data_IF_788938311171
#
_entry.id   IF_788938311171
#
_cell.length_a   1.000
_cell.length_b   1.000
_cell.length_c   1.000
_cell.angle_alpha   90.00
_cell.angle_beta   90.00
_cell.angle_gamma   90.00
#
_symmetry.space_group_name_H-M   'P 1'
#
loop_
_entity.id
_entity.type
_entity.pdbx_description
1 polymer ?
#
# COMPACT_ATOMS: atom_id res chain seq x y z
N UNK A 1 -31.71 -62.01 -20.32
CA UNK A 1 -30.25 -61.58 -20.37
C UNK A 1 -30.03 -60.67 -20.95
N UNK A 2 -29.35 -59.66 -19.96
CA UNK A 2 -28.71 -58.25 -20.16
C UNK A 2 -29.25 -57.56 -20.32
N UNK A 3 -30.27 -56.79 -19.42
CA UNK A 3 -29.55 -56.10 -18.46
C UNK A 3 -28.81 -54.33 -19.00
N UNK A 4 -29.39 -53.12 -18.65
CA UNK A 4 -28.80 -52.24 -18.18
C UNK A 4 -28.35 -51.13 -19.13
N UNK A 5 -28.81 -49.99 -18.67
CA UNK A 5 -28.09 -48.49 -19.12
C UNK A 5 -28.51 -48.18 -20.43
N UNK A 6 -29.16 -47.06 -20.56
CA UNK A 6 -28.78 -45.66 -20.21
C UNK A 6 -29.93 -44.80 -20.01
N UNK A 7 -30.90 -44.74 -18.39
CA UNK A 7 -31.32 -43.44 -18.26
C UNK A 7 -30.39 -42.55 -17.32
N UNK A 8 -31.13 -40.99 -17.38
CA UNK A 8 -30.48 -40.13 -16.87
C UNK A 8 -29.39 -39.51 -17.63
N UNK A 9 -29.75 -38.19 -18.59
CA UNK A 9 -29.66 -36.89 -17.60
C UNK A 9 -30.21 -35.95 -18.20
N UNK A 10 -31.74 -35.39 -17.95
CA UNK A 10 -32.00 -33.76 -17.93
C UNK A 10 -31.67 -33.64 -16.32
N UNK A 11 -31.01 -32.99 -16.44
CA UNK A 11 -29.93 -32.09 -14.78
C UNK A 11 -29.56 -31.03 -14.63
N UNK A 12 -30.29 -29.95 -14.81
CA UNK A 12 -30.50 -28.87 -13.70
C UNK A 12 -28.98 -28.36 -14.31
N UNK A 13 -28.99 -27.36 -15.25
CA UNK A 13 -28.08 -26.01 -15.13
C UNK A 13 -28.29 -25.40 -14.28
N UNK A 14 -28.06 -25.62 -13.23
CA UNK A 14 -28.30 -24.36 -12.13
C UNK A 14 -26.87 -24.05 -11.63
N UNK A 15 -25.90 -23.40 -12.43
CA UNK A 15 -24.82 -22.61 -11.94
C UNK A 15 -25.27 -21.65 -11.54
N UNK A 16 -25.07 -21.73 -9.98
CA UNK A 16 -25.18 -20.79 -9.00
C UNK A 16 -23.62 -20.19 -9.02
N UNK A 17 -23.23 -19.04 -9.76
CA UNK A 17 -22.65 -18.14 -9.40
C UNK A 17 -22.09 -17.88 -8.46
N UNK A 18 -21.98 -18.22 -7.08
CA UNK A 18 -21.26 -17.43 -6.02
C UNK A 18 -20.37 -17.04 -6.23
N UNK A 19 -20.27 -15.59 -7.00
CA UNK A 19 -19.45 -14.43 -6.62
C UNK A 19 -19.24 -13.81 -5.37
N UNK A 20 -18.77 -14.66 -4.15
CA UNK A 20 -18.27 -14.78 -3.03
C UNK A 20 -16.85 -13.66 -3.15
N UNK A 21 -17.92 -12.08 -2.98
CA UNK A 21 -16.99 -11.03 -2.68
C UNK A 21 -16.43 -11.48 -0.92
N UNK A 22 -15.03 -11.24 -1.01
CA UNK A 22 -14.80 -11.79 0.41
C UNK A 22 -14.85 -10.24 1.02
N UNK A 23 -15.62 -10.26 2.53
CA UNK A 23 -15.45 -9.47 2.73
C UNK A 23 -14.70 -8.35 3.32
N UNK A 24 -14.54 -7.40 3.12
CA UNK A 24 -13.03 -6.39 3.22
C UNK A 24 -13.27 -6.09 4.49
N UNK A 25 -11.96 -6.97 5.14
CA UNK A 25 -11.99 -6.79 6.33
C UNK A 25 -11.54 -5.25 7.05
N UNK A 26 -12.27 -4.48 7.54
CA UNK A 26 -12.78 -3.08 8.05
C UNK A 26 -10.85 -3.16 8.45
N UNK A 27 -10.28 -2.28 7.69
CA UNK A 27 -8.42 -2.53 8.88
C UNK A 27 -8.73 -1.02 9.34
N UNK A 28 -8.64 -1.84 10.82
CA UNK A 28 -8.50 -0.72 11.74
C UNK A 28 -7.51 0.00 12.14
N UNK A 29 -7.43 1.44 12.17
CA UNK A 29 -6.85 1.86 12.18
C UNK A 29 -5.47 1.97 12.83
N UNK A 30 -4.44 2.03 12.58
CA UNK A 30 -3.00 1.39 13.20
C UNK A 30 -2.30 3.07 13.43
N UNK A 31 -2.29 3.16 14.40
CA UNK A 31 -1.73 4.38 15.27
C UNK A 31 -0.19 4.69 15.38
N UNK A 32 0.77 5.42 14.47
CA UNK A 32 1.98 5.39 14.89
C UNK A 32 2.60 7.07 15.17
N UNK A 33 3.44 6.57 16.35
CA UNK A 33 3.69 7.60 17.22
C UNK A 33 5.37 7.47 16.88
N UNK A 34 6.35 8.97 16.47
CA UNK A 34 7.31 9.32 16.59
C UNK A 34 8.34 8.24 16.14
N UNK A 35 7.71 7.04 15.42
CA UNK A 35 8.37 5.98 14.85
C UNK A 35 9.80 6.85 13.46
N UNK A 36 10.74 6.35 13.41
CA UNK A 36 11.86 6.33 12.80
C UNK A 36 11.38 5.49 11.32
N UNK A 37 11.27 5.83 9.99
CA UNK A 37 11.10 4.95 9.08
C UNK A 37 11.75 5.78 7.47
N UNK A 38 11.83 5.45 7.01
CA UNK A 38 12.07 5.34 5.56
C UNK A 38 11.29 6.40 4.70
N UNK A 39 11.62 7.02 4.40
CA UNK A 39 10.82 8.01 3.50
C UNK A 39 11.43 8.45 2.05
N UNK A 40 10.80 8.17 0.93
CA UNK A 40 11.35 8.55 -0.36
C UNK A 40 9.97 8.94 -1.45
N UNK A 41 10.20 8.40 -2.61
CA UNK A 41 9.26 8.34 -3.64
C UNK A 41 8.83 6.86 -3.74
N UNK A 42 7.15 6.63 -3.64
CA UNK A 42 7.07 5.27 -3.47
C UNK A 42 7.32 4.38 -5.12
N UNK A 43 6.96 5.09 -5.85
CA UNK A 43 6.95 4.78 -7.27
C UNK A 43 8.82 3.81 -7.57
N UNK A 44 9.51 5.20 -7.40
CA UNK A 44 10.85 5.32 -7.84
C UNK A 44 11.95 4.31 -7.07
N UNK A 45 11.52 4.74 -5.80
CA UNK A 45 12.37 4.11 -4.59
C UNK A 45 12.08 3.03 -3.72
N UNK A 46 10.67 2.61 -3.51
CA UNK A 46 10.05 1.21 -3.00
C UNK A 46 9.16 0.61 -3.94
N UNK A 47 9.09 0.56 -5.16
CA UNK A 47 8.79 0.15 -6.28
C UNK A 47 6.86 0.00 -5.94
N UNK A 48 6.18 1.04 -5.68
CA UNK A 48 4.62 0.94 -5.91
C UNK A 48 4.17 1.04 -6.81
N UNK A 49 2.96 0.62 -6.89
CA UNK A 49 2.56 1.09 -8.34
C UNK A 49 1.64 2.12 -8.32
N UNK A 50 1.72 3.58 -8.91
CA UNK A 50 1.41 4.55 -8.73
C UNK A 50 1.67 5.24 -10.40
N UNK A 51 1.11 6.08 -10.66
CA UNK A 51 1.87 6.81 -12.25
C UNK A 51 2.46 8.18 -11.75
N UNK A 52 2.90 9.25 -10.62
CA UNK A 52 3.52 9.65 -10.13
C UNK A 52 4.77 10.25 -9.24
N UNK A 53 5.00 10.68 -9.26
CA UNK A 53 5.76 11.03 -7.86
C UNK A 53 5.36 11.23 -6.32
N UNK A 54 4.70 9.83 -6.24
CA UNK A 54 4.11 10.28 -4.67
C UNK A 54 4.74 9.74 -3.72
N UNK A 55 4.84 10.44 -2.41
CA UNK A 55 5.77 10.69 -1.13
C UNK A 55 5.13 9.17 -0.49
N UNK A 56 6.01 8.53 -0.23
CA UNK A 56 5.88 6.84 0.46
C UNK A 56 6.99 7.61 1.64
N UNK A 57 6.27 6.25 3.10
CA UNK A 57 7.01 5.78 4.07
C UNK A 57 6.70 4.37 4.09
N UNK A 58 8.16 3.78 4.27
CA UNK A 58 8.26 2.22 5.15
C UNK A 58 8.24 2.27 6.52
N UNK A 59 7.11 1.42 6.65
CA UNK A 59 6.46 1.34 8.32
C UNK A 59 6.48 -0.08 8.36
N UNK A 60 7.02 -0.73 9.18
CA UNK A 60 7.33 -2.19 9.84
C UNK A 60 7.83 -2.85 8.69
N UNK A 61 8.22 -2.62 7.65
CA UNK A 61 8.67 -3.20 6.36
C UNK A 61 7.92 -3.43 5.26
N UNK A 62 6.70 -2.65 5.27
CA UNK A 62 5.58 -2.51 4.57
C UNK A 62 5.88 -1.25 4.31
N UNK A 63 5.29 -0.44 2.79
CA UNK A 63 5.15 0.80 2.21
C UNK A 63 3.93 1.63 2.09
N UNK A 64 3.29 2.35 2.73
CA UNK A 64 2.57 3.50 2.56
C UNK A 64 2.60 4.65 1.45
N UNK A 65 1.56 5.11 0.55
CA UNK A 65 1.45 6.52 0.33
C UNK A 65 1.46 7.46 1.60
N UNK A 66 2.03 8.85 1.28
CA UNK A 66 1.65 9.69 2.71
C UNK A 66 0.51 10.52 1.92
N UNK A 67 -1.05 10.72 2.68
CA UNK A 67 -1.44 11.61 2.73
C UNK A 67 -0.94 13.13 3.83
N UNK A 68 -1.62 13.94 3.42
CA UNK A 68 -1.41 15.53 3.85
C UNK A 68 -0.22 16.15 3.79
N UNK A 69 1.00 15.05 2.90
CA UNK A 69 2.60 16.07 2.65
C UNK A 69 2.84 15.87 1.16
N UNK A 70 3.08 16.35 0.48
CA UNK A 70 3.55 15.98 -0.84
C UNK A 70 5.24 16.07 -1.14
N UNK A 71 5.45 15.70 -1.89
CA UNK A 71 7.11 14.87 -1.98
C UNK A 71 7.68 16.02 -1.97
N UNK A 72 7.44 17.31 -2.70
CA UNK A 72 8.04 18.54 -2.67
C UNK A 72 8.56 19.88 -1.83
N UNK A 73 7.19 19.06 -0.83
CA UNK A 73 7.17 20.04 0.85
C UNK A 73 8.52 19.83 1.30
N UNK A 74 9.42 19.12 0.92
CA UNK A 74 11.05 18.46 1.76
C UNK A 74 12.18 19.27 0.76
N UNK A 75 11.82 19.89 -0.80
CA UNK A 75 12.65 19.81 -1.49
C UNK A 75 12.40 19.72 -3.03
N UNK A 76 13.46 19.30 -3.90
CA UNK A 76 13.40 19.09 -5.14
C UNK A 76 13.36 17.42 -5.05
N UNK A 77 12.71 17.16 -5.57
CA UNK A 77 12.52 15.60 -5.75
C UNK A 77 13.38 14.94 -6.32
N UNK A 78 13.78 15.70 -7.60
CA UNK A 78 14.65 14.95 -8.54
C UNK A 78 16.43 15.68 -8.56
N UNK A 79 16.35 16.47 -7.60
CA UNK A 79 17.80 16.83 -7.00
C UNK A 79 18.35 15.15 -6.34
N UNK A 80 20.16 15.47 -6.85
CA UNK A 80 20.71 14.74 -6.46
C UNK A 80 20.54 13.73 -4.90
N UNK A 81 20.25 14.54 -4.02
CA UNK A 81 19.47 13.95 -2.68
C UNK A 81 17.83 14.28 -3.09
N UNK A 82 17.24 13.74 -3.61
CA UNK A 82 15.52 14.22 -3.74
C UNK A 82 15.20 13.08 -3.46
N UNK A 83 13.76 12.79 -3.42
CA UNK A 83 13.19 11.69 -2.90
C UNK A 83 13.00 10.62 -4.18
N UNK A 84 13.27 10.97 -5.82
CA UNK A 84 13.08 10.13 -6.67
C UNK A 84 14.47 9.71 -6.71
N UNK A 85 15.51 10.06 -6.07
CA UNK A 85 17.41 9.35 -6.31
C UNK A 85 17.50 8.96 -5.13
N UNK A 86 17.04 9.06 -3.68
CA UNK A 86 17.78 8.56 -2.57
C UNK A 86 16.35 8.62 -1.98
N UNK A 87 16.51 8.02 -0.79
CA UNK A 87 16.16 7.03 0.52
C UNK A 87 16.33 7.83 1.58
N UNK A 88 15.30 8.61 2.56
CA UNK A 88 16.51 9.14 3.55
C UNK A 88 15.49 8.73 4.79
N UNK A 89 15.78 9.19 6.12
CA UNK A 89 15.49 8.55 7.16
C UNK A 89 14.27 9.95 7.50
N UNK A 90 13.18 9.52 8.64
CA UNK A 90 12.56 10.33 9.02
C UNK A 90 11.74 10.02 10.42
N UNK A 91 11.43 10.44 11.48
CA UNK A 91 10.53 10.46 12.40
C UNK A 91 9.22 11.17 12.10
N UNK A 92 8.19 9.72 12.33
CA UNK A 92 6.72 10.29 11.51
C UNK A 92 5.67 9.92 12.66
N UNK A 93 4.50 10.55 12.57
CA UNK A 93 3.66 10.25 13.64
C UNK A 93 2.19 10.73 12.72
N UNK A 94 0.95 9.62 12.75
CA UNK A 94 0.14 9.67 11.92
C UNK A 94 -0.33 8.37 12.08
N UNK A 95 -1.36 8.16 11.12
CA UNK A 95 -2.25 6.97 11.60
C UNK A 95 -2.59 6.51 9.48
N UNK A 96 -1.89 4.71 9.74
CA UNK A 96 -2.43 3.98 8.84
C UNK A 96 -4.04 3.63 8.43
N UNK A 97 -4.65 4.23 7.51
CA UNK A 97 -6.01 4.20 7.28
C UNK A 97 -5.90 3.71 5.65
N UNK A 98 -6.77 2.65 5.76
CA UNK A 98 -6.97 2.20 3.83
C UNK A 98 -6.01 1.91 3.79
N UNK A 99 -4.91 0.84 3.85
CA UNK A 99 -3.52 1.26 3.45
C UNK A 99 -2.83 2.47 2.69
N UNK A 100 -2.70 3.63 3.85
CA UNK A 100 -2.28 5.06 3.46
C UNK A 100 -1.65 5.34 4.37
N UNK A 101 -0.50 5.94 4.30
CA UNK A 101 -0.46 7.05 5.83
C UNK A 101 -1.04 8.05 5.91
N UNK A 102 -1.65 8.53 6.62
CA UNK A 102 -2.27 10.06 6.91
C UNK A 102 -1.40 10.21 8.15
N UNK A 103 -0.29 11.47 7.65
CA UNK A 103 0.52 12.01 8.06
C UNK A 103 0.04 12.91 9.18
N UNK A 104 0.33 13.00 10.23
CA UNK A 104 -0.09 14.30 10.95
C UNK A 104 1.38 14.79 11.45
N UNK A 105 2.73 14.55 11.35
CA UNK A 105 3.91 15.49 11.56
C UNK A 105 4.86 14.18 10.40
N UNK A 106 5.81 14.91 10.56
CA UNK A 106 6.97 14.58 9.25
C UNK A 106 7.90 15.20 9.63
N UNK A 107 9.34 14.94 10.56
CA UNK A 107 10.78 15.25 10.44
C UNK A 107 11.35 14.49 10.01
N UNK A 108 12.44 15.18 8.80
CA UNK A 108 13.26 14.53 8.31
C UNK A 108 14.99 14.47 9.48
N UNK A 109 15.47 13.63 9.51
CA UNK A 109 16.39 13.33 9.82
C UNK A 109 17.52 13.71 8.78
N UNK A 110 19.00 14.15 9.50
CA UNK A 110 19.90 14.31 9.19
C UNK A 110 20.65 13.26 8.53
N UNK A 111 20.88 13.16 6.97
CA UNK A 111 21.60 11.94 6.46
C UNK A 111 23.20 11.97 7.48
N UNK A 112 23.08 10.79 7.79
CA UNK A 112 24.64 9.91 8.62
C UNK A 112 25.36 10.08 7.61
N UNK A 113 26.58 10.86 7.43
CA UNK A 113 27.87 11.09 7.05
C UNK A 113 28.54 9.58 6.87
#
# INVERSE_FOLDING_TARGET
MKKLIFALILGVFAFSVNAQTAPKKAETAKVITKQTVDIACGECQFKMKGKDCELAVKIDGKSYFVDGKGIDDFGDAHGEHGFCNAVSKAEVTGEIVNNRFKAKEIKLLPAKK
#
